data_IF_291965407812
#
_entry.id   IF_291965407812
#
_cell.length_a   1.000
_cell.length_b   1.000
_cell.length_c   1.000
_cell.angle_alpha   90.00
_cell.angle_beta   90.00
_cell.angle_gamma   90.00
#
_symmetry.space_group_name_H-M   'P 1'
#
loop_
_entity.id
_entity.type
_entity.pdbx_description
1 polymer ?
#
# COMPACT_ATOMS: atom_id res chain seq x y z
N UNK A 1 -0.41 -0.53 -16.99
CA UNK A 1 -0.41 0.37 -17.72
C UNK A 1 -1.48 0.84 -18.45
N UNK A 2 -2.72 0.47 -18.53
CA UNK A 2 -3.79 0.36 -18.84
C UNK A 2 -4.20 2.20 -18.68
N UNK A 3 -4.21 2.83 -17.15
CA UNK A 3 -4.61 3.79 -16.84
C UNK A 3 -3.82 4.88 -18.06
N UNK A 4 -2.04 4.89 -17.60
CA UNK A 4 -1.50 5.33 -18.37
C UNK A 4 -2.19 6.04 -20.33
N UNK A 5 -2.14 5.04 -20.69
CA UNK A 5 -2.57 4.47 -21.79
C UNK A 5 -3.74 5.13 -22.44
N UNK A 6 -5.08 5.12 -21.29
CA UNK A 6 -6.31 5.63 -21.29
C UNK A 6 -6.00 7.16 -21.41
N UNK A 7 -5.64 7.49 -20.46
CA UNK A 7 -4.91 9.53 -20.32
C UNK A 7 -4.21 9.88 -21.02
N UNK A 8 -3.39 8.90 -21.84
CA UNK A 8 -2.72 9.52 -23.06
C UNK A 8 -3.18 9.59 -24.00
N UNK A 9 -4.55 8.57 -24.54
CA UNK A 9 -5.46 8.49 -25.72
C UNK A 9 -6.55 9.88 -25.56
N UNK A 10 -6.65 10.01 -24.66
CA UNK A 10 -7.71 11.05 -24.26
C UNK A 10 -6.77 12.59 -23.65
N UNK A 11 -5.65 12.71 -24.31
CA UNK A 11 -4.94 13.82 -23.55
C UNK A 11 -5.58 14.42 -22.29
N UNK A 12 -5.61 13.70 -21.27
CA UNK A 12 -5.83 14.06 -19.95
C UNK A 12 -4.37 14.82 -19.10
N UNK A 13 -4.94 15.92 -18.54
CA UNK A 13 -4.03 17.06 -17.75
C UNK A 13 -3.03 16.00 -16.65
N UNK A 14 -2.74 16.52 -15.88
CA UNK A 14 -2.07 15.73 -14.96
C UNK A 14 -3.06 16.15 -13.67
N UNK A 15 -4.04 16.88 -13.79
CA UNK A 15 -5.02 17.14 -12.55
C UNK A 15 -5.93 16.08 -13.04
N UNK A 16 -6.15 15.96 -13.98
CA UNK A 16 -6.80 14.93 -14.47
C UNK A 16 -6.86 13.45 -13.64
N UNK A 17 -5.52 13.32 -14.57
CA UNK A 17 -4.97 11.91 -14.27
C UNK A 17 -5.30 12.06 -12.34
N UNK A 18 -4.67 12.96 -12.17
CA UNK A 18 -4.99 12.88 -10.55
C UNK A 18 -6.18 12.05 -9.91
N UNK A 19 -6.93 13.54 -10.41
CA UNK A 19 -8.56 13.10 -10.22
C UNK A 19 -9.35 11.67 -10.28
N UNK A 20 -9.18 11.03 -11.07
CA UNK A 20 -9.42 9.52 -11.74
C UNK A 20 -9.05 8.54 -11.03
N UNK A 21 -7.33 8.67 -10.74
CA UNK A 21 -6.58 8.05 -9.78
C UNK A 21 -6.83 8.00 -8.69
N UNK A 22 -7.31 9.35 -7.79
CA UNK A 22 -8.06 9.47 -6.41
C UNK A 22 -9.00 9.12 -6.35
N UNK A 23 -10.00 9.00 -7.28
CA UNK A 23 -11.51 8.18 -7.22
C UNK A 23 -11.06 6.85 -7.08
N UNK A 24 -10.27 6.30 -7.80
CA UNK A 24 -10.15 4.78 -8.15
C UNK A 24 -9.36 3.89 -7.38
N UNK A 25 -8.86 4.93 -6.26
CA UNK A 25 -7.65 4.69 -4.66
C UNK A 25 -9.11 5.32 -3.64
N UNK A 26 -10.33 5.68 -3.89
CA UNK A 26 -10.78 6.03 -2.77
C UNK A 26 -11.25 5.40 -1.92
N UNK A 27 -11.77 3.80 -2.35
CA UNK A 27 -12.58 2.82 -1.72
C UNK A 27 -10.65 2.04 -1.23
N UNK A 28 -9.76 1.66 -1.47
CA UNK A 28 -8.42 0.73 -1.25
C UNK A 28 -7.35 1.83 -0.40
N UNK A 29 -7.64 3.07 -0.39
CA UNK A 29 -6.46 3.76 0.03
C UNK A 29 -6.70 5.24 0.50
N UNK A 30 -8.49 5.02 1.09
CA UNK A 30 -9.04 6.01 1.59
C UNK A 30 -7.92 6.72 2.66
N UNK A 31 -7.34 6.09 3.65
CA UNK A 31 -6.96 6.50 5.09
C UNK A 31 -5.47 7.21 4.34
N UNK A 32 -5.06 7.06 3.17
CA UNK A 32 -3.89 7.82 2.66
C UNK A 32 -4.43 8.80 1.86
N UNK A 33 -5.50 8.70 1.15
CA UNK A 33 -5.98 10.25 0.39
C UNK A 33 -6.43 11.44 1.67
N UNK A 34 -6.99 11.25 2.77
CA UNK A 34 -7.38 11.63 3.44
C UNK A 34 -5.85 12.76 4.47
N UNK A 35 -4.75 11.85 4.37
CA UNK A 35 -3.47 12.72 4.93
C UNK A 35 -3.37 13.35 4.15
N UNK A 36 -3.68 13.46 2.82
CA UNK A 36 -3.06 14.72 1.23
C UNK A 36 -3.88 15.48 1.69
N UNK A 37 -2.73 16.87 1.12
CA UNK A 37 -3.56 18.22 0.86
C UNK A 37 -4.18 18.13 -0.52
N UNK A 38 -5.07 19.22 -0.82
CA UNK A 38 -5.66 19.38 -1.94
C UNK A 38 -4.76 19.90 -2.80
N UNK A 39 -3.33 20.73 -2.64
CA UNK A 39 -2.71 20.20 -3.83
C UNK A 39 -2.00 19.09 -4.38
N UNK A 40 -1.49 17.87 -3.30
CA UNK A 40 -1.07 16.89 -3.53
C UNK A 40 -2.03 16.12 -4.49
N UNK A 41 -3.39 16.44 -4.18
CA UNK A 41 -4.38 15.25 -4.83
C UNK A 41 -4.54 16.09 -6.23
N UNK A 42 -3.90 17.11 -6.70
CA UNK A 42 -4.04 17.34 -8.17
C UNK A 42 -2.32 17.14 -8.63
N UNK A 43 -1.88 16.57 -8.01
CA UNK A 43 -0.58 16.12 -8.68
C UNK A 43 -0.45 14.13 -9.21
N UNK A 44 -0.20 13.93 -9.90
CA UNK A 44 -0.58 12.48 -10.47
C UNK A 44 0.93 11.69 -9.64
N UNK A 45 1.82 12.70 -9.98
CA UNK A 45 3.49 11.80 -9.92
C UNK A 45 3.68 11.92 -8.09
N UNK A 46 3.20 12.83 -7.21
CA UNK A 46 3.08 12.99 -5.86
C UNK A 46 2.12 11.79 -5.48
N UNK A 47 1.04 11.77 -6.21
CA UNK A 47 -0.25 10.77 -5.61
C UNK A 47 0.70 9.11 -5.91
N UNK A 48 1.02 9.16 -6.95
CA UNK A 48 1.89 7.59 -7.40
C UNK A 48 2.92 7.26 -6.52
N UNK A 49 4.01 8.25 -5.95
CA UNK A 49 4.93 8.49 -4.77
C UNK A 49 4.55 7.53 -3.52
N UNK A 50 3.32 8.38 -3.38
CA UNK A 50 3.00 8.26 -1.75
C UNK A 50 2.10 6.74 -1.51
N UNK A 51 1.43 6.00 -2.95
CA UNK A 51 1.07 5.30 -2.83
C UNK A 51 2.08 4.30 -3.18
N UNK A 52 2.50 4.56 -3.94
CA UNK A 52 4.32 3.01 -4.00
C UNK A 52 4.30 2.92 -2.45
N UNK A 53 4.95 4.54 -1.84
CA UNK A 53 6.12 3.93 -0.71
C UNK A 53 4.28 3.49 0.60
N UNK A 54 3.31 3.85 0.37
CA UNK A 54 2.91 3.05 1.54
C UNK A 54 2.48 1.48 0.99
N UNK A 55 2.68 1.21 -0.12
CA UNK A 55 2.55 0.08 -0.39
C UNK A 55 3.79 -0.85 -0.24
N UNK A 56 4.96 -0.17 -0.54
CA UNK A 56 6.16 -0.85 0.33
C UNK A 56 6.25 -0.73 2.03
N UNK A 57 5.60 -0.34 2.36
CA UNK A 57 5.79 -0.37 3.41
C UNK A 57 4.25 -1.18 4.37
N UNK A 58 3.97 -1.61 3.59
CA UNK A 58 2.77 -2.67 3.48
C UNK A 58 3.38 -4.06 3.36
N UNK A 59 3.96 -4.13 2.12
CA UNK A 59 4.54 -5.09 2.06
C UNK A 59 5.94 -5.56 3.07
N UNK A 60 6.32 -4.41 3.35
CA UNK A 60 7.57 -4.69 4.51
C UNK A 60 6.64 -4.84 6.12
N UNK A 61 5.81 -5.04 6.06
CA UNK A 61 5.14 -5.31 7.20
C UNK A 61 4.30 -6.82 7.21
N UNK A 62 3.99 -7.07 6.03
CA UNK A 62 3.72 -8.14 5.51
C UNK A 62 4.92 -9.64 5.61
N UNK A 63 5.79 -8.87 5.47
CA UNK A 63 7.26 -10.08 5.29
C UNK A 63 7.44 -9.74 7.21
N UNK A 64 7.43 -8.44 7.47
CA UNK A 64 7.69 -8.78 9.17
C UNK A 64 6.76 -9.66 10.19
N UNK A 65 5.29 -9.83 9.31
CA UNK A 65 4.63 -10.80 10.28
C UNK A 65 5.09 -12.06 10.02
N UNK A 66 5.34 -12.32 8.22
CA UNK A 66 5.98 -14.04 8.05
C UNK A 66 6.91 -14.08 9.00
N UNK A 67 7.80 -13.09 9.33
CA UNK A 67 9.64 -13.80 9.76
C UNK A 67 9.67 -13.60 10.87
N UNK A 68 8.37 -14.22 11.83
CA UNK A 68 7.99 -14.46 13.44
C UNK A 68 8.73 -16.38 13.47
N UNK A 69 9.98 -16.09 14.34
CA UNK A 69 10.48 -17.65 13.86
C UNK A 69 9.39 -17.56 15.28
N UNK A 70 8.71 -19.01 14.81
CA UNK A 70 7.87 -19.96 16.05
C UNK A 70 9.55 -21.01 16.73
N UNK A 71 9.75 -20.09 17.54
CA UNK A 71 10.45 -20.62 18.93
C UNK A 71 9.89 -20.79 20.06
N UNK A 72 8.99 -21.27 20.48
CA UNK A 72 8.66 -22.20 21.73
C UNK A 72 8.81 -23.29 21.78
N UNK A 73 9.52 -24.57 21.41
CA UNK A 73 10.13 -24.93 22.78
C UNK A 73 9.06 -26.10 22.55
N UNK A 74 10.07 -27.16 22.59
CA UNK A 74 9.89 -28.78 23.11
C UNK A 74 10.17 -28.75 23.92
N UNK A 75 9.20 -29.25 25.39
CA UNK A 75 9.15 -29.13 26.42
C UNK A 75 9.09 -31.05 26.71
N UNK A 76 10.64 -31.44 27.21
CA UNK A 76 10.50 -33.09 27.19
C UNK A 76 9.79 -33.32 28.18
N UNK A 77 9.01 -34.05 27.95
CA UNK A 77 8.36 -34.81 29.04
C UNK A 77 8.99 -36.18 29.53
N UNK A 78 10.09 -36.28 30.56
CA UNK A 78 10.36 -37.27 31.41
C UNK A 78 9.49 -36.61 32.75
N UNK A 79 8.08 -37.79 33.41
CA UNK A 79 8.14 -37.12 34.65
C UNK A 79 8.15 -38.85 35.01
N UNK A 80 8.87 -39.32 34.99
CA UNK A 80 9.27 -40.90 35.36
C UNK A 80 8.78 -40.47 37.44
N UNK A 81 7.25 -41.12 37.89
CA UNK A 81 7.09 -41.31 38.94
C UNK A 81 7.65 -42.91 39.49
N UNK A 82 8.35 -42.26 40.65
CA UNK A 82 8.58 -43.94 41.47
C UNK A 82 7.66 -44.24 42.13
#
# INVERSE_FOLDING_TARGET
MQFENIARMNNWSNEEKACVLTSMLRDSAAAILENLCSSDLRDYDNICTKVTLWRCALNRAVTWSTAQPDTASQGGSDHVCI
#
